data_IF_084025045739
#
_entry.id   IF_084025045739
#
_cell.length_a   1.000
_cell.length_b   1.000
_cell.length_c   1.000
_cell.angle_alpha   90.00
_cell.angle_beta   90.00
_cell.angle_gamma   90.00
#
_symmetry.space_group_name_H-M   'P 1'
#
loop_
_entity.id
_entity.type
_entity.pdbx_description
1 polymer ?
#
# COMPACT_ATOMS: atom_id res chain seq x y z
N UNK A 1 -0.08 0.52 -32.74
CA UNK A 1 1.70 0.58 -32.89
C UNK A 1 1.73 -0.32 -31.83
N UNK A 2 2.57 -1.02 -32.35
CA UNK A 2 2.70 -2.53 -31.73
C UNK A 2 3.67 -2.46 -30.34
N UNK A 3 2.81 -3.30 -29.59
CA UNK A 3 3.63 -3.28 -28.32
C UNK A 3 4.69 -3.95 -28.33
N UNK A 4 5.89 -3.41 -28.76
CA UNK A 4 6.88 -4.56 -28.37
C UNK A 4 6.84 -5.59 -26.95
N UNK A 5 6.28 -6.57 -27.14
CA UNK A 5 6.22 -7.41 -25.77
C UNK A 5 7.76 -8.03 -25.66
N UNK A 6 7.84 -7.50 -24.42
CA UNK A 6 9.72 -7.83 -23.64
C UNK A 6 10.25 -7.20 -23.06
N UNK A 7 10.30 -6.09 -23.48
CA UNK A 7 10.99 -4.78 -23.09
C UNK A 7 10.44 -3.47 -22.51
N UNK A 8 10.55 -3.43 -21.30
CA UNK A 8 10.17 -2.49 -20.21
C UNK A 8 10.41 -0.83 -21.51
N UNK A 9 9.52 -0.22 -21.99
CA UNK A 9 10.22 1.47 -21.51
C UNK A 9 11.14 2.16 -20.73
N UNK A 10 11.55 2.99 -21.11
CA UNK A 10 12.62 4.25 -20.46
C UNK A 10 11.83 5.31 -20.14
N UNK A 11 11.19 5.80 -19.55
CA UNK A 11 10.20 6.88 -19.71
C UNK A 11 10.80 8.28 -18.58
N UNK A 12 10.46 9.57 -18.59
CA UNK A 12 10.83 10.13 -17.58
C UNK A 12 9.51 10.88 -17.09
N UNK A 13 8.74 11.33 -16.28
CA UNK A 13 8.04 11.91 -15.73
C UNK A 13 8.19 12.97 -14.64
N UNK A 14 7.32 14.50 -14.79
CA UNK A 14 7.57 15.45 -14.31
C UNK A 14 7.35 15.70 -12.99
N UNK A 15 6.03 14.43 -12.64
CA UNK A 15 5.98 14.43 -11.22
C UNK A 15 4.82 13.21 -11.32
N UNK A 16 4.42 13.46 -10.09
CA UNK A 16 3.39 12.04 -9.59
C UNK A 16 1.97 12.00 -10.64
N UNK A 17 1.52 13.03 -11.46
CA UNK A 17 0.52 13.36 -11.88
C UNK A 17 0.37 12.10 -13.62
N UNK A 18 1.58 12.80 -13.95
CA UNK A 18 1.85 12.38 -14.85
C UNK A 18 2.04 11.05 -15.00
N UNK A 19 2.69 9.88 -13.65
CA UNK A 19 3.22 9.07 -13.90
C UNK A 19 1.79 8.05 -13.45
N UNK A 20 0.80 8.87 -12.74
CA UNK A 20 -0.90 8.66 -12.52
C UNK A 20 -1.49 8.12 -13.45
N UNK A 21 -1.19 9.13 -14.32
CA UNK A 21 -2.22 8.88 -15.61
C UNK A 21 -1.69 8.13 -16.54
N UNK A 22 -0.14 7.98 -16.32
CA UNK A 22 0.21 6.72 -17.31
C UNK A 22 0.21 5.07 -17.25
N UNK A 23 0.06 5.05 -15.57
CA UNK A 23 -0.23 3.77 -14.95
C UNK A 23 -2.11 3.54 -14.98
N UNK A 24 -2.95 4.56 -14.93
CA UNK A 24 -4.01 4.48 -15.50
C UNK A 24 -4.38 3.88 -16.74
N UNK A 25 -3.51 4.16 -17.67
CA UNK A 25 -3.53 3.65 -19.18
C UNK A 25 -2.77 2.30 -19.34
N UNK A 26 -1.85 1.60 -18.41
CA UNK A 26 -0.99 0.66 -18.57
C UNK A 26 -0.76 -0.26 -17.34
N UNK A 27 -2.25 -0.29 -16.66
CA UNK A 27 -2.49 -1.33 -15.34
C UNK A 27 -1.61 -2.58 -15.22
N UNK A 28 -1.78 -3.10 -16.39
CA UNK A 28 -1.73 -4.46 -17.03
C UNK A 28 -0.09 -4.86 -18.05
N UNK A 29 1.00 -3.66 -17.64
CA UNK A 29 1.94 -3.79 -18.77
C UNK A 29 2.60 -4.70 -18.33
N UNK A 30 2.85 -6.13 -18.57
CA UNK A 30 3.51 -6.53 -17.75
C UNK A 30 5.21 -6.98 -17.36
N UNK A 31 5.62 -5.60 -18.89
CA UNK A 31 7.04 -5.53 -18.74
C UNK A 31 7.07 -4.84 -17.74
N UNK A 32 6.58 -3.85 -16.93
CA UNK A 32 6.23 -2.58 -16.40
C UNK A 32 7.41 -1.66 -16.84
N UNK A 33 7.66 -0.66 -16.37
CA UNK A 33 8.22 0.26 -16.59
C UNK A 33 9.43 0.71 -16.20
N UNK A 34 10.93 1.84 -16.78
CA UNK A 34 11.79 2.23 -15.93
C UNK A 34 11.65 3.13 -16.10
N UNK A 35 11.37 4.16 -15.03
CA UNK A 35 11.37 5.49 -14.19
C UNK A 35 12.99 6.40 -14.48
N UNK A 36 12.98 6.94 -15.38
CA UNK A 36 14.50 7.73 -15.22
C UNK A 36 13.77 9.00 -15.00
N UNK A 37 14.87 8.65 -13.04
CA UNK A 37 14.63 9.62 -11.87
C UNK A 37 15.65 11.08 -11.75
N UNK A 38 15.46 11.95 -11.20
CA UNK A 38 16.60 13.05 -11.40
C UNK A 38 17.03 12.66 -9.90
N UNK A 39 18.49 12.66 -9.55
CA UNK A 39 19.44 12.38 -8.74
C UNK A 39 19.21 13.69 -7.70
N UNK A 40 18.69 13.52 -5.78
CA UNK A 40 19.23 14.18 -5.21
C UNK A 40 19.99 15.46 -5.43
N UNK A 41 19.75 16.79 -5.46
CA UNK A 41 20.50 17.88 -5.55
C UNK A 41 20.65 18.39 -7.20
N UNK A 42 20.27 17.49 -8.36
CA UNK A 42 20.16 18.51 -9.83
C UNK A 42 19.48 19.48 -10.26
N UNK A 43 18.58 19.54 -9.31
CA UNK A 43 17.74 20.84 -9.81
C UNK A 43 16.40 20.49 -10.67
N UNK A 44 16.79 19.15 -11.26
CA UNK A 44 15.79 19.36 -12.18
C UNK A 44 14.28 18.54 -11.58
N UNK A 45 13.27 19.17 -12.59
CA UNK A 45 11.78 19.11 -12.62
C UNK A 45 11.82 17.40 -12.86
N UNK A 46 11.41 16.21 -11.52
CA UNK A 46 11.40 15.04 -11.33
C UNK A 46 10.58 14.33 -10.89
N UNK A 47 9.58 12.96 -11.43
CA UNK A 47 8.83 12.22 -10.16
C UNK A 47 10.47 11.91 -9.24
N UNK A 48 9.57 11.85 -8.12
CA UNK A 48 11.08 11.40 -7.07
C UNK A 48 10.59 9.96 -6.61
N UNK A 49 11.22 9.43 -6.19
CA UNK A 49 11.49 8.15 -5.48
C UNK A 49 10.38 7.85 -4.77
N UNK A 50 9.78 8.67 -3.71
CA UNK A 50 8.55 8.56 -2.66
C UNK A 50 7.44 8.50 -3.57
N UNK A 51 7.15 9.47 -4.50
CA UNK A 51 6.07 9.27 -5.23
C UNK A 51 5.59 8.71 -6.23
N UNK A 52 7.14 7.81 -6.53
CA UNK A 52 7.07 6.65 -7.41
C UNK A 52 6.54 5.48 -6.79
N UNK A 53 6.99 5.12 -5.46
CA UNK A 53 6.26 4.37 -4.58
C UNK A 53 4.92 4.66 -4.02
N UNK A 54 4.57 6.04 -3.68
CA UNK A 54 3.16 6.07 -3.48
C UNK A 54 2.32 5.91 -4.73
N UNK A 55 2.54 6.46 -5.81
CA UNK A 55 1.54 6.35 -7.01
C UNK A 55 1.35 4.47 -7.27
N UNK A 56 2.76 3.82 -7.48
CA UNK A 56 3.13 2.59 -7.90
C UNK A 56 2.11 1.88 -6.48
N UNK A 57 2.17 2.08 -5.49
CA UNK A 57 1.27 1.55 -4.49
C UNK A 57 -0.28 1.36 -4.64
N UNK A 58 -0.83 2.52 -5.10
CA UNK A 58 -2.04 2.74 -5.39
C UNK A 58 -2.56 1.91 -6.42
N UNK A 59 -1.34 1.11 -7.00
CA UNK A 59 -2.28 1.07 -8.46
C UNK A 59 -1.83 -0.92 -8.28
N UNK A 60 -1.33 -1.08 -7.45
CA UNK A 60 -0.73 -2.77 -7.15
C UNK A 60 0.98 -2.74 -7.47
N UNK A 61 1.48 -1.64 -8.01
CA UNK A 61 3.09 -1.98 -8.56
C UNK A 61 3.83 -1.74 -7.52
N UNK A 62 4.85 -2.58 -7.63
CA UNK A 62 6.27 -2.12 -6.87
C UNK A 62 7.28 -1.92 -7.72
N UNK A 63 8.12 -1.22 -6.71
CA UNK A 63 9.45 -0.66 -7.18
C UNK A 63 10.60 -2.12 -7.14
N UNK A 64 11.02 -2.23 -7.90
CA UNK A 64 12.04 -3.06 -8.13
C UNK A 64 13.46 -2.80 -8.61
N UNK A 65 14.07 -3.09 -9.39
CA UNK A 65 15.62 -2.88 -9.81
C UNK A 65 15.82 -1.30 -9.66
N UNK A 66 17.38 -0.72 -9.47
CA UNK A 66 17.98 0.38 -9.69
C UNK A 66 19.09 0.41 -10.51
N UNK A 67 19.37 1.06 -11.17
CA UNK A 67 20.49 1.17 -12.10
C UNK A 67 20.56 2.93 -11.88
N UNK A 68 22.29 2.96 -12.19
CA UNK A 68 22.39 4.20 -12.34
C UNK A 68 22.65 4.42 -13.43
N UNK A 69 22.12 5.89 -14.67
CA UNK A 69 22.63 6.00 -15.30
C UNK A 69 23.65 7.00 -15.96
N UNK A 70 23.25 7.99 -15.23
CA UNK A 70 24.47 8.93 -15.79
C UNK A 70 24.82 9.93 -14.35
N UNK A 71 25.36 11.26 -14.41
CA UNK A 71 26.03 12.11 -13.25
C UNK A 71 24.38 12.34 -12.51
N UNK A 72 23.63 12.95 -13.12
CA UNK A 72 22.34 13.46 -13.20
C UNK A 72 21.10 12.28 -12.75
N UNK A 73 20.89 11.15 -13.47
CA UNK A 73 19.84 10.71 -13.52
C UNK A 73 20.26 8.72 -12.61
N UNK A 74 18.42 8.28 -12.38
CA UNK A 74 19.08 6.70 -12.65
C UNK A 74 17.85 6.27 -13.08
N UNK A 75 17.52 4.96 -13.01
CA UNK A 75 16.84 4.23 -13.49
C UNK A 75 16.65 3.58 -12.41
N UNK A 76 14.67 3.58 -12.37
CA UNK A 76 13.82 2.58 -11.49
C UNK A 76 13.31 1.93 -12.26
N UNK A 77 13.16 0.71 -11.92
CA UNK A 77 12.34 -0.55 -12.67
C UNK A 77 10.62 -0.39 -11.96
N UNK A 78 9.53 -0.26 -12.33
CA UNK A 78 8.69 -0.02 -11.44
C UNK A 78 7.58 -1.21 -12.47
N UNK A 79 7.41 -2.38 -11.80
CA UNK A 79 6.10 -3.77 -12.45
C UNK A 79 5.28 -3.86 -11.29
N UNK A 80 4.23 -4.28 -11.77
CA UNK A 80 3.12 -5.05 -11.31
C UNK A 80 3.55 -5.74 -10.22
N UNK A 81 2.71 -6.29 -8.98
CA UNK A 81 2.93 -7.08 -7.95
C UNK A 81 3.27 -8.38 -8.76
N UNK A 82 3.76 -9.54 -8.33
CA UNK A 82 3.43 -10.41 -8.75
C UNK A 82 2.94 -11.47 -7.76
N UNK A 83 1.98 -12.66 -7.59
CA UNK A 83 1.08 -12.71 -6.44
C UNK A 83 2.09 -13.56 -5.30
N UNK A 84 3.46 -13.48 -5.39
CA UNK A 84 4.28 -14.27 -4.54
C UNK A 84 5.22 -13.16 -3.64
N UNK A 85 4.83 -11.68 -4.65
CA UNK A 85 5.68 -10.55 -3.84
C UNK A 85 5.44 -10.51 -2.39
N UNK A 86 7.11 -10.05 -2.07
CA UNK A 86 6.71 -9.81 -0.34
C UNK A 86 6.39 -8.34 -0.01
N UNK A 87 5.67 -8.02 0.76
CA UNK A 87 5.26 -6.79 1.42
C UNK A 87 6.60 -6.18 2.53
N UNK A 88 7.16 -5.13 2.52
CA UNK A 88 8.07 -4.43 3.62
C UNK A 88 6.77 -3.70 4.53
N UNK A 89 7.44 -3.27 5.62
CA UNK A 89 6.82 -2.63 6.89
C UNK A 89 6.84 -1.27 6.19
N UNK A 90 7.43 -0.49 5.17
CA UNK A 90 7.14 0.65 5.17
C UNK A 90 5.95 0.74 3.91
N UNK A 91 6.28 -0.33 3.08
CA UNK A 91 5.06 -0.63 1.84
C UNK A 91 3.91 -0.83 2.59
N UNK A 92 3.90 -1.04 3.76
CA UNK A 92 2.46 -1.21 4.41
C UNK A 92 1.53 -0.07 4.93
N UNK A 93 2.62 1.20 5.95
CA UNK A 93 2.17 2.53 6.17
C UNK A 93 2.11 2.83 5.26
N UNK A 94 2.75 2.80 3.97
CA UNK A 94 2.58 3.75 2.81
C UNK A 94 1.04 3.67 2.43
N UNK A 95 0.70 2.51 2.16
CA UNK A 95 -0.25 1.37 1.64
C UNK A 95 -1.78 1.97 2.41
N UNK A 96 -1.72 1.92 4.13
CA UNK A 96 -2.80 2.81 5.40
C UNK A 96 -3.05 3.88 5.00
N UNK A 97 -1.79 4.85 5.10
CA UNK A 97 -1.72 6.03 4.78
C UNK A 97 -2.54 6.50 3.45
N UNK A 98 -2.24 5.67 1.96
CA UNK A 98 -2.77 6.24 0.87
C UNK A 98 -4.64 5.98 1.05
N UNK A 99 -4.62 4.75 1.50
CA UNK A 99 -6.26 4.38 2.37
C UNK A 99 -7.04 5.13 2.60
N UNK A 100 -6.59 5.70 3.57
CA UNK A 100 -7.21 6.92 4.73
C UNK A 100 -7.37 7.96 3.70
N UNK A 101 -6.29 8.35 2.86
CA UNK A 101 -6.44 9.29 1.42
C UNK A 101 -7.60 9.25 0.69
N UNK A 102 -8.10 8.26 0.51
CA UNK A 102 -8.88 7.83 -0.38
C UNK A 102 -8.18 7.89 -1.63
N UNK A 103 -6.87 7.74 -1.90
CA UNK A 103 -5.75 7.81 -3.19
C UNK A 103 -5.28 5.97 -3.46
N UNK A 104 -5.87 5.07 -3.39
CA UNK A 104 -6.02 3.91 -3.68
C UNK A 104 -6.85 3.61 -4.63
N UNK A 105 -6.06 2.90 -5.67
CA UNK A 105 -7.32 2.64 -6.77
C UNK A 105 -7.80 1.18 -6.75
N UNK A 106 -8.73 0.68 -7.15
CA UNK A 106 -9.03 -0.61 -7.67
C UNK A 106 -8.09 -2.18 -7.33
N UNK A 107 -7.15 -1.48 -8.59
CA UNK A 107 -5.69 -2.69 -9.08
C UNK A 107 -4.58 -2.76 -7.24
N UNK A 108 -4.87 -1.70 -7.01
CA UNK A 108 -3.87 -1.42 -5.63
C UNK A 108 -4.63 -2.28 -4.69
N UNK A 109 -5.90 -1.84 -4.39
CA UNK A 109 -7.00 -2.94 -3.53
C UNK A 109 -7.21 -3.95 -3.40
N UNK A 110 -7.14 -4.85 -4.77
CA UNK A 110 -7.30 -6.19 -4.97
C UNK A 110 -5.63 -6.91 -4.32
N UNK A 111 -4.72 -6.27 -4.80
CA UNK A 111 -3.49 -6.64 -4.16
C UNK A 111 -3.22 -6.70 -2.99
N UNK A 112 -3.66 -5.31 -1.93
CA UNK A 112 -3.70 -5.58 -0.55
C UNK A 112 -4.75 -6.68 -0.06
N UNK A 113 -5.89 -6.94 -0.49
CA UNK A 113 -6.96 -7.82 -0.28
C UNK A 113 -6.60 -9.09 -0.20
N UNK A 114 -5.56 -9.43 -1.35
CA UNK A 114 -5.08 -10.73 -1.77
C UNK A 114 -3.90 -11.32 -0.70
N UNK A 115 -2.74 -9.93 -0.77
CA UNK A 115 -1.74 -10.39 0.42
C UNK A 115 -2.70 -9.99 1.43
N UNK A 116 -3.09 -9.87 2.10
CA UNK A 116 -3.93 -10.21 3.73
C UNK A 116 -4.59 -11.40 3.71
N UNK A 117 -5.67 -12.11 2.72
CA UNK A 117 -5.82 -13.35 2.41
C UNK A 117 -4.75 -14.33 2.81
N UNK A 118 -3.62 -14.36 2.07
CA UNK A 118 -2.40 -15.79 1.69
C UNK A 118 -1.64 -15.16 3.05
N UNK A 119 -1.79 -14.40 4.13
CA UNK A 119 -0.76 -13.58 5.24
C UNK A 119 0.22 -12.92 4.80
N UNK A 120 0.76 -12.67 3.33
CA UNK A 120 1.86 -12.13 3.48
C UNK A 120 1.88 -10.67 3.59
N UNK A 121 0.62 -9.81 4.08
CA UNK A 121 0.69 -8.37 4.65
C UNK A 121 1.07 -8.79 6.16
N UNK A 122 0.42 -9.76 7.05
CA UNK A 122 1.20 -9.89 8.08
C UNK A 122 2.36 -10.27 8.37
N UNK A 123 3.33 -11.28 7.57
CA UNK A 123 4.21 -11.36 7.24
C UNK A 123 4.92 -10.20 6.76
N UNK A 124 4.88 -8.75 6.39
CA UNK A 124 5.61 -8.15 6.12
C UNK A 124 6.70 -7.97 6.93
N UNK A 125 8.14 -7.59 6.31
CA UNK A 125 9.71 -7.06 6.93
C UNK A 125 9.89 -6.35 6.89
N UNK A 126 10.72 -5.87 8.22
CA UNK A 126 11.22 -4.83 8.22
C UNK A 126 12.61 -4.06 7.14
N UNK A 127 12.11 -3.17 6.41
CA UNK A 127 13.12 -2.99 5.63
C UNK A 127 14.36 -2.28 6.13
N UNK A 128 15.46 -3.03 5.83
CA UNK A 128 16.68 -2.78 6.21
C UNK A 128 17.19 -1.57 5.39
N UNK A 129 17.04 -0.15 6.18
CA UNK A 129 17.39 1.10 5.79
C UNK A 129 19.01 0.94 6.13
N UNK A 130 19.80 0.89 5.16
CA UNK A 130 21.28 1.21 5.43
C UNK A 130 21.27 2.58 6.17
N UNK A 131 20.92 2.61 7.51
CA UNK A 131 21.76 4.07 8.87
C UNK A 131 22.62 2.81 8.97
N UNK A 132 24.12 3.11 8.46
CA UNK A 132 25.21 2.78 9.15
C UNK A 132 25.61 2.78 10.41
N UNK A 133 25.21 1.70 11.30
CA UNK A 133 26.23 1.01 12.60
C UNK A 133 25.96 -0.46 12.38
N UNK A 134 27.23 -0.91 12.47
CA UNK A 134 27.33 -2.08 12.40
C UNK A 134 26.85 -2.34 14.37
N UNK A 135 26.60 -3.22 14.75
CA UNK A 135 26.51 -4.12 16.37
C UNK A 135 26.24 -5.98 15.51
N UNK A 136 27.22 -6.39 15.98
CA UNK A 136 26.68 -7.73 15.60
C UNK A 136 25.31 -8.58 16.88
N UNK A 137 25.27 -9.62 16.50
CA UNK A 137 24.99 -10.83 17.99
C UNK A 137 23.44 -10.74 17.31
N UNK A 138 22.84 -12.07 17.65
CA UNK A 138 21.69 -12.20 17.63
C UNK A 138 20.27 -12.66 16.75
N UNK A 139 20.28 -13.53 16.23
CA UNK A 139 19.41 -14.07 15.54
C UNK A 139 18.14 -14.21 16.33
N UNK A 140 16.84 -13.43 15.96
CA UNK A 140 15.77 -13.79 16.73
C UNK A 140 15.23 -12.88 15.55
N UNK A 141 13.80 -13.91 15.14
CA UNK A 141 12.70 -13.73 14.03
C UNK A 141 12.04 -12.61 14.93
N UNK A 142 11.87 -11.20 14.40
CA UNK A 142 10.70 -10.40 15.19
C UNK A 142 9.44 -10.51 14.49
N UNK A 143 8.18 -11.23 15.18
CA UNK A 143 7.47 -11.09 14.69
C UNK A 143 6.39 -9.76 14.45
N UNK A 144 6.02 -10.12 13.06
CA UNK A 144 5.17 -8.97 12.75
C UNK A 144 4.75 -7.75 14.07
N UNK A 145 5.45 -6.89 13.72
CA UNK A 145 4.89 -5.79 14.64
C UNK A 145 4.26 -4.09 13.68
N UNK A 146 4.30 -4.39 12.45
CA UNK A 146 3.21 -3.59 11.62
C UNK A 146 2.12 -3.54 11.72
N UNK A 147 1.14 -4.14 12.25
CA UNK A 147 0.21 -4.52 12.07
C UNK A 147 -0.71 -4.20 13.31
N UNK A 148 0.23 -4.03 14.13
CA UNK A 148 -0.56 -3.70 15.84
C UNK A 148 -0.84 -2.83 16.54
N UNK A 149 -0.48 -1.70 15.71
CA UNK A 149 -0.88 -0.02 15.71
C UNK A 149 -2.28 0.46 15.70
N UNK A 150 -3.07 -0.02 14.48
CA UNK A 150 -4.52 0.29 14.26
C UNK A 150 -5.55 -0.32 14.62
N UNK A 151 -6.15 -1.84 15.56
CA UNK A 151 -6.94 -2.25 15.82
C UNK A 151 -8.18 -0.89 16.55
N UNK A 152 -8.79 -0.71 16.48
CA UNK A 152 -9.59 -0.10 17.06
C UNK A 152 -10.52 -0.85 18.20
N UNK A 153 -10.28 -0.86 19.14
CA UNK A 153 -10.92 -1.58 20.34
C UNK A 153 -12.43 -0.89 20.11
N UNK A 154 -13.20 -2.11 19.95
CA UNK A 154 -13.94 -1.67 19.93
C UNK A 154 -14.61 -2.43 21.73
N UNK A 155 -14.71 -1.68 22.58
CA UNK A 155 -15.67 -2.22 23.85
C UNK A 155 -16.86 -2.59 23.52
N UNK A 156 -16.93 -3.94 24.01
CA UNK A 156 -18.68 -4.22 24.11
C UNK A 156 -19.00 -3.16 25.16
N UNK A 157 -19.82 -2.29 24.83
CA UNK A 157 -21.01 -1.74 25.91
C UNK A 157 -21.82 -2.91 26.53
N UNK A 158 -21.26 -3.52 27.83
CA UNK A 158 -22.11 -3.92 28.73
C UNK A 158 -22.78 -2.86 29.40
N UNK A 159 -24.30 -3.07 29.50
CA UNK A 159 -25.06 -2.76 30.26
C UNK A 159 -26.33 -2.81 29.99
N UNK A 160 -27.28 -3.97 30.15
CA UNK A 160 -29.10 -3.48 30.34
C UNK A 160 -29.20 -3.70 31.50
N UNK A 161 -29.88 -2.97 32.21
CA UNK A 161 -30.97 -2.61 33.45
C UNK A 161 -32.12 -3.55 32.89
N UNK A 162 -32.46 -4.10 34.16
CA UNK A 162 -33.51 -5.04 33.98
C UNK A 162 -34.62 -4.45 35.21
N UNK A 163 -35.67 -4.09 34.36
CA UNK A 163 -36.53 -3.53 35.74
C UNK A 163 -37.78 -4.62 35.61
N UNK A 164 -37.99 -5.41 36.61
CA UNK A 164 -39.53 -6.35 36.29
C UNK A 164 -40.24 -4.92 37.12
N UNK A 165 -41.24 -5.42 36.59
CA UNK A 165 -42.66 -5.07 37.85
C UNK A 165 -43.81 -4.10 37.33
N UNK A 166 -44.85 -4.71 37.42
CA UNK A 166 -46.16 -4.29 37.53
C UNK A 166 -47.37 -4.26 36.78
N UNK A 167 -47.95 -5.16 37.40
CA UNK A 167 -49.63 -5.89 37.28
C UNK A 167 -50.55 -5.21 37.30
N UNK A 168 -51.34 -4.82 36.58
CA UNK A 168 -53.15 -4.39 36.73
C UNK A 168 -53.66 -4.51 35.10
N UNK A 169 -54.65 -5.31 34.57
CA UNK A 169 -55.84 -5.85 34.89
C UNK A 169 -56.60 -4.65 34.64
N UNK A 170 -57.56 -4.41 33.92
CA UNK A 170 -59.29 -4.61 33.40
C UNK A 170 -59.26 -3.87 31.86
N UNK A 171 -60.28 -4.72 31.27
CA UNK A 171 -61.18 -4.72 30.66
C UNK A 171 -62.66 -4.15 31.23
N UNK A 172 -63.92 -3.81 30.64
CA UNK A 172 -64.06 -3.30 29.24
C UNK A 172 -65.25 -2.64 29.03
N UNK A 173 -65.46 -2.00 27.60
CA UNK A 173 -66.57 -1.98 27.13
C UNK A 173 -66.70 -1.46 25.62
N UNK A 174 -67.89 -2.35 24.93
CA UNK A 174 -68.44 -1.91 23.35
C UNK A 174 -69.75 -1.46 23.30
N UNK A 175 -70.31 -0.73 22.66
CA UNK A 175 -71.02 0.00 21.78
C UNK A 175 -71.83 0.93 21.84
N UNK A 176 -72.56 1.49 21.10
CA UNK A 176 -72.62 1.09 19.69
C UNK A 176 -72.11 1.94 18.40
#
# INVERSE_FOLDING_TARGET
>A
VASAEGVAPVMAFRGAAEFEAWLQAHVDAPAGVWLKLAKKGSEIASLSDDEAVDVGLCFGWISGQRKSLDARFYLQKCVPRRPRSRWSCVNVRKVQALARAGRMRPSGLAEVEAAKADGRWDAAYESQTRTGAVDGAGSAKPRSMCVRALSPRTSPRRGAPSTRGGRAASSPATPP
#
